data_IF_209607451955
#
_entry.id   IF_209607451955
#
_cell.length_a   1.000
_cell.length_b   1.000
_cell.length_c   1.000
_cell.angle_alpha   90.00
_cell.angle_beta   90.00
_cell.angle_gamma   90.00
#
_symmetry.space_group_name_H-M   'P 1'
#
loop_
_entity.id
_entity.type
_entity.pdbx_description
1 polymer ?
#
# COMPACT_ATOMS: atom_id res chain seq x y z
N UNK A 1 -30.71 -16.32 2.99
CA UNK A 1 -29.83 -16.11 2.32
C UNK A 1 -28.32 -15.29 3.28
N UNK A 2 -27.43 -15.95 3.95
CA UNK A 2 -26.99 -15.46 4.30
C UNK A 2 -25.83 -14.51 3.73
N UNK A 3 -25.77 -13.14 4.31
CA UNK A 3 -25.17 -12.22 3.59
C UNK A 3 -23.83 -12.29 4.11
N UNK A 4 -22.75 -13.02 3.61
CA UNK A 4 -21.19 -13.03 3.99
C UNK A 4 -20.73 -11.47 3.68
N UNK A 5 -20.42 -10.83 5.08
CA UNK A 5 -20.11 -9.19 5.46
C UNK A 5 -18.74 -9.73 5.34
N UNK A 6 -17.81 -9.85 4.77
CA UNK A 6 -15.97 -9.54 4.28
C UNK A 6 -15.88 -8.03 4.96
N UNK A 7 -15.53 -7.85 6.38
CA UNK A 7 -14.81 -6.84 6.43
C UNK A 7 -13.49 -6.79 6.13
N UNK A 8 -13.31 -5.75 5.11
CA UNK A 8 -11.81 -5.02 4.86
C UNK A 8 -11.71 -3.75 5.34
N UNK A 9 -10.94 -3.37 5.83
CA UNK A 9 -10.49 -2.23 6.37
C UNK A 9 -9.05 -1.52 6.25
N UNK A 10 -8.75 -0.48 5.75
CA UNK A 10 -7.42 0.14 5.35
C UNK A 10 -7.14 1.60 6.00
N UNK A 11 -6.18 1.89 6.83
CA UNK A 11 -5.67 3.27 6.95
C UNK A 11 -4.65 3.30 7.07
N UNK A 12 -4.10 4.60 6.94
CA UNK A 12 -3.13 5.32 6.55
C UNK A 12 -2.86 6.68 7.42
N UNK A 13 -1.61 6.65 8.20
CA UNK A 13 -1.17 7.49 8.83
C UNK A 13 0.04 8.57 8.49
N UNK A 14 0.25 9.55 7.90
CA UNK A 14 1.91 10.12 7.80
C UNK A 14 2.17 11.57 8.76
N UNK A 15 3.75 11.17 8.89
CA UNK A 15 4.26 12.48 9.90
C UNK A 15 5.17 12.77 9.41
N UNK A 16 5.55 14.55 8.72
CA UNK A 16 6.89 14.42 8.38
C UNK A 16 6.74 15.90 9.08
N UNK A 17 8.14 16.12 9.56
CA UNK A 17 9.47 17.03 10.10
C UNK A 17 10.55 17.65 9.65
N UNK A 18 10.37 18.89 9.59
CA UNK A 18 11.86 19.38 9.38
C UNK A 18 12.53 20.20 10.37
N UNK A 19 13.78 20.93 10.09
CA UNK A 19 14.53 21.91 11.08
C UNK A 19 15.68 22.44 10.25
N UNK A 20 15.31 23.38 10.07
CA UNK A 20 16.69 24.21 10.07
C UNK A 20 17.94 24.93 10.59
N UNK A 21 19.00 24.39 10.79
CA UNK A 21 19.91 25.09 11.62
C UNK A 21 21.50 25.39 10.80
N UNK A 22 21.26 26.68 11.14
CA UNK A 22 22.71 27.20 10.16
C UNK A 22 22.83 26.96 9.00
N UNK A 23 21.56 27.26 8.08
CA UNK A 23 21.40 27.16 6.68
C UNK A 23 21.31 25.69 6.06
N UNK A 24 21.59 24.43 7.32
CA UNK A 24 21.47 23.02 6.50
C UNK A 24 20.06 22.61 7.47
N UNK A 25 18.84 22.05 6.47
CA UNK A 25 18.07 21.43 6.66
C UNK A 25 18.35 19.92 6.99
N UNK A 26 17.47 19.87 8.36
CA UNK A 26 17.38 18.28 8.73
C UNK A 26 15.77 17.98 8.73
N UNK A 27 15.40 16.90 7.92
CA UNK A 27 14.10 16.27 8.17
C UNK A 27 13.53 15.11 8.28
N UNK A 28 12.69 14.46 8.92
CA UNK A 28 12.29 13.20 8.94
C UNK A 28 10.70 13.00 8.67
N UNK A 29 10.56 11.76 7.44
CA UNK A 29 9.55 11.71 7.01
C UNK A 29 9.22 9.98 7.81
N UNK A 30 7.96 9.54 8.01
CA UNK A 30 7.13 8.87 8.40
C UNK A 30 6.22 8.45 7.81
N UNK A 31 5.96 6.93 6.84
CA UNK A 31 4.18 6.60 7.02
C UNK A 31 4.24 4.85 7.41
N UNK A 32 2.43 5.29 7.75
CA UNK A 32 2.28 3.44 8.27
C UNK A 32 1.04 3.18 7.48
N UNK A 33 0.80 2.01 7.11
CA UNK A 33 -0.41 2.02 6.00
C UNK A 33 -0.86 0.78 6.45
N UNK A 34 -1.98 0.11 7.29
CA UNK A 34 -2.43 -0.36 7.84
C UNK A 34 -3.81 -1.06 7.07
N UNK A 35 -3.47 -2.54 6.64
CA UNK A 35 -4.77 -3.15 5.79
C UNK A 35 -5.04 -4.22 7.02
N UNK A 36 -6.35 -4.23 6.95
CA UNK A 36 -6.94 -5.46 7.78
C UNK A 36 -8.33 -6.20 6.59
N UNK A 37 -8.29 -7.42 6.93
CA UNK A 37 -8.97 -8.26 5.99
C UNK A 37 -9.42 -9.44 7.25
N UNK A 38 -10.51 -10.90 6.78
CA UNK A 38 -10.77 -11.66 7.71
C UNK A 38 -9.93 -12.65 8.30
N UNK A 39 -8.52 -12.37 7.18
CA UNK A 39 -7.20 -13.76 7.19
C UNK A 39 -6.36 -12.91 8.25
N UNK A 40 -6.60 -11.40 8.41
CA UNK A 40 -5.47 -10.92 9.00
C UNK A 40 -5.11 -9.65 8.82
N UNK A 41 -4.39 -8.80 9.64
CA UNK A 41 -3.56 -7.46 9.59
C UNK A 41 -2.02 -6.74 8.81
N UNK A 42 -1.86 -6.38 7.83
CA UNK A 42 -1.13 -6.04 7.02
C UNK A 42 -0.26 -4.86 7.46
N UNK A 43 0.85 -4.61 8.31
CA UNK A 43 1.31 -3.16 8.90
C UNK A 43 2.27 -2.73 7.57
N UNK A 44 2.67 -1.58 6.55
CA UNK A 44 3.16 -1.78 6.33
C UNK A 44 3.99 -0.18 6.41
N UNK A 45 5.08 -0.10 6.87
CA UNK A 45 6.07 1.32 7.89
C UNK A 45 7.12 2.13 6.87
N UNK A 46 7.67 3.53 6.50
CA UNK A 46 8.42 3.85 5.93
C UNK A 46 8.68 4.74 6.58
N UNK A 47 9.97 5.05 7.08
CA UNK A 47 10.85 5.62 7.69
C UNK A 47 12.25 6.29 6.86
N UNK A 48 11.90 7.69 6.95
CA UNK A 48 13.95 8.21 5.88
C UNK A 48 13.85 9.30 6.74
N UNK A 49 15.41 9.47 7.72
CA UNK A 49 15.65 10.74 7.98
C UNK A 49 16.64 11.38 6.68
N UNK A 50 16.94 12.69 6.56
CA UNK A 50 17.83 13.16 6.15
C UNK A 50 19.34 12.90 6.07
N UNK A 51 19.47 12.39 4.89
CA UNK A 51 20.92 11.84 4.72
C UNK A 51 20.94 10.20 4.55
N UNK A 52 19.67 9.82 5.35
CA UNK A 52 19.92 8.39 5.52
C UNK A 52 18.92 7.51 4.50
N UNK A 53 19.06 6.74 4.18
CA UNK A 53 17.87 5.22 2.96
C UNK A 53 16.96 5.83 3.94
N UNK A 54 16.19 5.16 3.01
CA UNK A 54 14.59 5.03 3.15
C UNK A 54 14.45 3.79 4.22
N UNK A 55 13.91 3.08 4.92
CA UNK A 55 13.91 2.30 5.51
C UNK A 55 12.54 1.88 5.37
N UNK A 56 12.29 0.53 4.93
CA UNK A 56 11.00 0.01 5.30
C UNK A 56 10.71 -1.56 5.76
N UNK A 57 9.79 -1.74 6.65
CA UNK A 57 9.08 -2.69 7.33
C UNK A 57 7.58 -2.88 7.04
N UNK A 58 7.99 -4.40 7.01
CA UNK A 58 5.82 -5.10 7.58
C UNK A 58 6.15 -5.92 8.22
N UNK A 59 4.22 -5.95 8.59
CA UNK A 59 4.48 -6.25 9.89
C UNK A 59 3.38 -7.20 9.52
N UNK A 60 3.25 -8.58 9.42
CA UNK A 60 1.99 -9.28 9.14
C UNK A 60 1.55 -9.69 10.57
N UNK A 61 -0.05 -9.97 10.61
CA UNK A 61 -0.67 -10.58 11.94
C UNK A 61 -1.88 -11.30 10.92
N UNK A 62 -1.96 -12.71 12.18
CA UNK A 62 -2.59 -13.35 12.12
C UNK A 62 -4.04 -12.76 12.24
N UNK A 63 -5.04 -13.73 12.30
CA UNK A 63 -6.84 -12.96 12.31
C UNK A 63 -7.08 -13.04 14.50
N UNK A 64 -5.99 -13.39 14.95
CA UNK A 64 -5.94 -13.26 16.46
C UNK A 64 -5.27 -12.35 17.01
N UNK A 65 -4.36 -11.30 16.00
CA UNK A 65 -3.88 -10.36 16.36
C UNK A 65 -2.17 -10.65 16.49
N UNK A 66 -2.09 -11.94 16.07
CA UNK A 66 -0.29 -12.40 17.04
C UNK A 66 0.16 -12.21 15.88
N UNK A 67 1.52 -11.39 15.74
CA UNK A 67 2.20 -11.43 15.01
C UNK A 67 2.70 -12.72 14.10
N UNK A 68 2.59 -13.07 12.73
CA UNK A 68 3.37 -13.90 12.10
C UNK A 68 4.79 -14.07 11.95
N UNK A 69 5.57 -15.04 12.50
CA UNK A 69 6.83 -14.89 13.17
C UNK A 69 7.78 -15.16 11.33
N UNK A 70 7.68 -13.99 11.00
CA UNK A 70 8.71 -14.16 9.40
C UNK A 70 8.03 -12.41 8.74
N UNK A 71 6.92 -11.78 9.41
CA UNK A 71 6.69 -10.53 8.26
C UNK A 71 7.72 -9.14 8.45
N UNK A 72 7.89 -9.32 10.21
CA UNK A 72 8.79 -8.64 10.83
C UNK A 72 10.28 -8.38 10.31
N UNK A 73 11.18 -8.26 8.90
CA UNK A 73 12.11 -8.45 8.71
C UNK A 73 11.81 -7.08 7.87
N UNK A 74 12.98 -5.98 8.76
CA UNK A 74 13.06 -4.96 8.09
C UNK A 74 13.82 -5.18 6.73
N UNK A 75 13.23 -4.53 5.88
CA UNK A 75 13.62 -4.67 4.05
C UNK A 75 15.50 -3.92 3.83
N UNK A 76 15.90 -4.23 4.76
CA UNK A 76 17.44 -3.86 4.98
C UNK A 76 18.72 -5.28 5.08
N UNK A 77 18.70 -6.20 4.94
CA UNK A 77 18.86 -7.53 5.12
C UNK A 77 18.83 -8.49 3.97
N UNK A 78 19.04 -8.41 2.39
CA UNK A 78 19.56 -9.52 1.53
C UNK A 78 19.07 -10.68 1.67
N UNK A 79 17.63 -10.62 1.20
CA UNK A 79 16.57 -11.56 0.94
C UNK A 79 15.68 -10.62 0.25
N UNK A 80 16.12 -10.12 -0.94
CA UNK A 80 14.65 -9.42 -2.47
C UNK A 80 14.32 -10.70 -2.68
N UNK A 81 13.05 -11.09 -2.44
CA UNK A 81 12.10 -11.23 -2.66
C UNK A 81 11.31 -10.19 -4.19
N UNK A 82 11.38 -10.27 -5.17
CA UNK A 82 11.08 -9.21 -5.83
C UNK A 82 9.84 -9.23 -6.29
N UNK A 83 8.65 -10.20 -5.66
CA UNK A 83 7.25 -9.58 -5.57
C UNK A 83 6.76 -8.77 -4.64
N UNK A 84 8.00 -8.41 -3.58
CA UNK A 84 7.00 -7.76 -2.62
C UNK A 84 7.64 -6.32 -2.54
N UNK A 85 8.22 -5.56 -3.56
CA UNK A 85 8.80 -4.20 -3.39
C UNK A 85 7.22 -3.48 -3.21
N UNK A 86 6.99 -1.99 -2.94
CA UNK A 86 6.27 -1.61 -3.07
C UNK A 86 6.69 -0.38 -4.69
N UNK A 87 5.74 -0.79 -5.87
CA UNK A 87 5.97 -0.14 -6.76
C UNK A 87 5.30 0.90 -6.79
N UNK A 88 5.51 1.91 -7.63
CA UNK A 88 5.08 3.48 -7.89
C UNK A 88 3.87 3.06 -8.74
N UNK A 89 2.92 2.25 -8.57
CA UNK A 89 1.60 2.08 -9.99
C UNK A 89 1.34 3.01 -10.65
N UNK A 90 1.86 3.80 -10.76
CA UNK A 90 0.75 5.28 -11.59
C UNK A 90 0.54 4.89 -13.13
N UNK A 91 1.58 4.30 -13.79
CA UNK A 91 1.51 3.64 -14.73
C UNK A 91 0.72 2.78 -15.40
N UNK A 92 0.82 1.66 -15.01
CA UNK A 92 0.00 0.45 -14.84
C UNK A 92 -1.45 0.52 -14.82
N UNK A 93 -1.98 1.36 -13.33
CA UNK A 93 -3.45 2.08 -13.17
C UNK A 93 -4.18 2.11 -13.95
N UNK A 94 -3.34 3.45 -14.63
CA UNK A 94 -4.00 4.38 -15.68
C UNK A 94 -4.45 3.50 -17.59
N UNK A 95 -3.71 2.67 -17.65
CA UNK A 95 -3.72 1.29 -18.69
C UNK A 95 -5.36 0.70 -18.22
N UNK A 96 -4.90 0.30 -16.96
CA UNK A 96 -6.05 -1.04 -16.49
C UNK A 96 -7.60 -0.17 -16.58
N UNK A 97 -7.50 1.23 -16.14
CA UNK A 97 -8.68 2.37 -16.13
C UNK A 97 -9.07 2.75 -17.25
N UNK A 98 -8.50 2.89 -18.46
CA UNK A 98 -8.76 2.79 -19.81
C UNK A 98 -9.57 1.50 -20.62
N UNK A 99 -9.17 0.20 -19.84
CA UNK A 99 -9.63 -0.89 -20.37
C UNK A 99 -10.63 -1.51 -19.78
N UNK A 100 -10.65 -1.05 -18.71
CA UNK A 100 -12.10 -0.71 -17.90
C UNK A 100 -13.54 0.16 -18.48
N UNK A 101 -12.98 1.11 -18.60
CA UNK A 101 -13.92 2.04 -19.30
C UNK A 101 -14.30 1.56 -21.24
N UNK A 102 -13.06 1.40 -21.26
CA UNK A 102 -13.54 0.80 -23.39
C UNK A 102 -14.77 -0.74 -22.73
N UNK A 103 -14.53 -1.23 -21.93
CA UNK A 103 -15.27 -2.64 -21.18
C UNK A 103 -17.21 -2.39 -21.38
N UNK A 104 -17.07 -1.39 -20.44
CA UNK A 104 -18.23 -0.94 -19.69
C UNK A 104 -18.81 0.02 -21.08
N UNK A 105 -18.06 0.90 -22.14
CA UNK A 105 -18.77 1.14 -23.01
C UNK A 105 -19.39 0.53 -24.04
N UNK A 106 -18.73 -0.73 -24.71
CA UNK A 106 -18.93 -1.87 -25.25
C UNK A 106 -20.15 -2.21 -24.57
N UNK A 107 -20.77 -2.55 -23.54
CA UNK A 107 -21.71 -3.17 -23.19
C UNK A 107 -22.93 -2.39 -23.28
N UNK A 108 -22.75 -0.94 -23.31
CA UNK A 108 -23.51 0.12 -23.36
C UNK A 108 -24.06 0.14 -24.98
N UNK A 109 -22.96 0.05 -25.97
CA UNK A 109 -23.51 -0.16 -27.56
C UNK A 109 -23.97 -1.22 -27.88
N UNK A 110 -23.76 -2.33 -26.91
CA UNK A 110 -24.90 -3.66 -27.42
C UNK A 110 -26.47 -3.03 -26.86
N UNK A 111 -26.71 -2.34 -25.78
CA UNK A 111 -27.94 -2.19 -25.41
C UNK A 111 -28.71 -0.86 -26.27
N UNK A 112 -28.07 -0.09 -26.44
CA UNK A 112 -28.34 0.68 -27.49
C UNK A 112 -28.33 1.03 -28.58
N UNK A 113 -28.00 0.23 -29.24
CA UNK A 113 -27.39 0.17 -31.24
C UNK A 113 -28.68 -0.50 -31.75
N UNK A 114 -30.11 -0.13 -31.05
CA UNK A 114 -30.97 -0.65 -32.06
C UNK A 114 -31.69 0.50 -32.45
N UNK A 115 -31.27 0.80 -33.71
CA UNK A 115 -31.81 1.40 -34.72
C UNK A 115 -31.46 0.71 -35.72
#
# INVERSE_FOLDING_TARGET
MPSNSYFYSSSSVSFSSSTTRNGQTFGSRYVEHTESDPSGTTTHIASQRSGEPLRHERRDYDASGRLISGGGRALGGNSIDPSRRIVDVSDEQHENDRLYEERIKDEYAKREGGA
#
